data_IF_258819741691
#
_entry.id   IF_258819741691
#
_cell.length_a   1.000
_cell.length_b   1.000
_cell.length_c   1.000
_cell.angle_alpha   90.00
_cell.angle_beta   90.00
_cell.angle_gamma   90.00
#
_symmetry.space_group_name_H-M   'P 1'
#
loop_
_entity.id
_entity.type
_entity.pdbx_description
1 polymer ?
#
# COMPACT_ATOMS: atom_id res chain seq x y z
N UNK A 1 11.79 -15.80 3.48
CA UNK A 1 12.87 -16.04 3.51
C UNK A 1 13.70 -14.72 4.34
N UNK A 2 14.63 -13.75 3.53
CA UNK A 2 15.25 -12.92 3.75
C UNK A 2 15.18 -11.95 5.35
N UNK A 3 13.84 -11.60 5.34
CA UNK A 3 12.78 -10.85 6.09
C UNK A 3 12.94 -11.33 7.39
N UNK A 4 12.52 -12.19 7.26
CA UNK A 4 12.30 -13.42 8.72
C UNK A 4 13.71 -13.97 9.29
N UNK A 5 14.41 -13.47 8.68
CA UNK A 5 15.96 -13.94 8.91
C UNK A 5 16.83 -12.55 9.95
N UNK A 6 16.49 -11.56 9.11
CA UNK A 6 16.58 -10.45 10.03
C UNK A 6 15.96 -10.07 11.10
N UNK A 7 14.79 -10.41 11.01
CA UNK A 7 14.03 -9.93 12.11
C UNK A 7 14.12 -10.97 13.43
N UNK A 8 14.55 -12.41 12.83
CA UNK A 8 14.54 -13.12 14.22
C UNK A 8 16.40 -12.47 14.78
N UNK A 9 17.25 -11.89 13.91
CA UNK A 9 18.41 -11.48 14.38
C UNK A 9 18.46 -10.37 15.19
N UNK A 10 17.28 -9.36 14.86
CA UNK A 10 17.24 -7.90 15.64
C UNK A 10 16.65 -8.82 16.69
N UNK A 11 15.64 -9.08 16.72
CA UNK A 11 14.65 -9.78 18.00
C UNK A 11 15.92 -10.43 19.06
N UNK A 12 16.90 -11.54 18.75
CA UNK A 12 17.31 -12.61 19.14
C UNK A 12 18.65 -11.57 20.04
N UNK A 13 19.55 -10.79 19.39
CA UNK A 13 20.40 -10.18 19.86
C UNK A 13 19.98 -8.52 20.51
N UNK A 14 18.35 -8.19 20.85
CA UNK A 14 18.21 -7.48 21.60
C UNK A 14 18.34 -5.86 21.14
N UNK A 15 18.32 -5.79 19.55
CA UNK A 15 18.17 -4.75 19.20
C UNK A 15 16.63 -4.21 19.11
N UNK A 16 15.76 -4.53 18.67
CA UNK A 16 14.51 -4.27 18.77
C UNK A 16 13.56 -5.80 19.70
N UNK A 17 12.33 -5.47 20.60
CA UNK A 17 11.49 -6.09 20.67
C UNK A 17 10.53 -6.21 19.32
N UNK A 18 10.06 -7.54 19.66
CA UNK A 18 8.91 -8.04 18.62
C UNK A 18 7.53 -6.73 18.57
N UNK A 19 7.23 -6.37 19.82
CA UNK A 19 6.24 -5.32 20.16
C UNK A 19 6.75 -3.72 20.01
N UNK A 20 7.74 -3.40 19.43
CA UNK A 20 7.90 -2.50 19.11
C UNK A 20 8.22 -1.99 17.61
N UNK A 21 8.09 -3.18 17.03
CA UNK A 21 7.94 -3.36 15.47
C UNK A 21 6.50 -3.26 15.21
N UNK A 22 6.30 -2.28 13.42
CA UNK A 22 4.97 -2.55 13.13
C UNK A 22 5.48 -3.86 11.89
N UNK A 23 4.51 -4.56 11.55
CA UNK A 23 5.10 -5.70 10.57
C UNK A 23 3.78 -5.70 9.80
N UNK A 24 4.15 -5.17 8.11
CA UNK A 24 2.23 -5.14 7.83
C UNK A 24 2.66 -6.67 6.40
N UNK A 25 1.83 -7.82 6.16
CA UNK A 25 1.69 -8.29 4.96
C UNK A 25 1.01 -8.33 4.56
N UNK A 26 0.82 -8.96 3.06
CA UNK A 26 -0.32 -9.20 2.50
C UNK A 26 -0.84 -10.32 2.08
N UNK A 27 -2.44 -10.68 1.58
CA UNK A 27 -2.72 -11.93 0.97
C UNK A 27 -2.70 -11.51 -0.42
N UNK A 28 -2.11 -12.31 -1.22
CA UNK A 28 -1.82 -12.59 -2.64
C UNK A 28 -3.06 -13.28 -3.00
N UNK A 29 -3.70 -12.52 -4.54
CA UNK A 29 -4.63 -12.40 -5.17
C UNK A 29 -4.96 -14.17 -5.36
N UNK A 30 -4.29 -14.72 -5.54
CA UNK A 30 -4.61 -16.77 -5.74
C UNK A 30 -5.13 -17.55 -4.36
N UNK A 31 -5.01 -16.48 -3.28
CA UNK A 31 -5.05 -16.85 -1.97
C UNK A 31 -6.22 -16.39 -1.38
N UNK A 32 -7.24 -15.31 -2.47
CA UNK A 32 -8.12 -14.93 -1.65
C UNK A 32 -9.46 -15.88 -1.71
N UNK A 33 -9.24 -16.86 -1.75
CA UNK A 33 -10.62 -18.04 -1.67
C UNK A 33 -10.61 -17.94 -0.11
N UNK A 34 -12.04 -17.72 0.52
CA UNK A 34 -11.84 -18.02 2.19
C UNK A 34 -11.45 -19.04 2.52
N UNK A 35 -11.16 -20.22 2.30
CA UNK A 35 -10.63 -21.52 2.61
C UNK A 35 -9.03 -21.28 2.73
N UNK A 36 -8.44 -20.25 2.15
CA UNK A 36 -7.21 -20.29 1.50
C UNK A 36 -6.35 -18.98 2.36
N UNK A 37 -7.26 -18.35 2.88
CA UNK A 37 -6.84 -17.23 3.61
C UNK A 37 -6.22 -17.30 4.86
N UNK A 38 -6.73 -18.19 5.79
CA UNK A 38 -6.00 -18.47 6.68
C UNK A 38 -4.54 -19.50 7.12
N UNK A 39 -4.28 -20.51 5.73
CA UNK A 39 -3.38 -20.81 5.25
C UNK A 39 -2.16 -20.03 4.50
N UNK A 40 -2.96 -18.65 3.97
CA UNK A 40 -2.08 -17.86 3.28
C UNK A 40 -1.46 -17.11 4.41
N UNK A 41 -1.81 -16.51 5.60
CA UNK A 41 -1.24 -16.11 6.39
C UNK A 41 -0.39 -16.83 7.55
N UNK A 42 -0.67 -18.13 7.63
CA UNK A 42 0.08 -19.27 8.18
C UNK A 42 1.42 -19.42 8.05
N UNK A 43 1.28 -19.64 6.76
CA UNK A 43 2.57 -19.38 5.76
C UNK A 43 3.50 -18.07 5.64
N UNK A 44 2.69 -17.53 5.77
CA UNK A 44 3.40 -15.52 6.09
C UNK A 44 4.12 -15.85 7.49
N UNK A 45 3.55 -16.29 8.46
CA UNK A 45 3.75 -15.73 9.46
C UNK A 45 5.15 -16.99 9.94
N UNK A 46 5.05 -18.11 9.57
CA UNK A 46 6.01 -18.94 9.45
C UNK A 46 7.45 -18.33 8.56
N UNK A 47 7.11 -17.89 7.09
CA UNK A 47 8.49 -17.62 6.68
C UNK A 47 9.00 -16.52 7.12
N UNK A 48 8.44 -15.30 7.91
CA UNK A 48 8.49 -14.10 8.91
C UNK A 48 9.23 -14.57 10.29
N UNK A 49 9.14 -15.96 10.91
CA UNK A 49 9.34 -16.30 12.07
C UNK A 49 8.56 -15.51 12.83
N UNK A 50 7.00 -15.20 12.88
CA UNK A 50 6.06 -14.57 13.35
C UNK A 50 4.89 -15.37 14.05
N UNK A 51 4.52 -15.19 15.34
CA UNK A 51 3.19 -15.41 16.16
C UNK A 51 2.14 -14.88 15.86
N UNK A 52 2.42 -13.46 14.93
CA UNK A 52 1.44 -12.65 14.87
C UNK A 52 1.79 -11.69 13.90
N UNK A 53 0.88 -11.11 12.88
CA UNK A 53 1.48 -9.56 12.08
C UNK A 53 0.37 -8.63 12.47
N UNK A 54 0.90 -7.10 12.42
CA UNK A 54 0.56 -6.22 12.90
C UNK A 54 -0.59 -5.85 11.65
N UNK A 55 -0.17 -5.79 10.68
CA UNK A 55 -1.39 -5.34 9.70
C UNK A 55 -1.17 -6.78 8.61
N UNK A 56 -2.52 -7.05 8.40
CA UNK A 56 -2.86 -7.96 7.22
C UNK A 56 -3.70 -7.50 6.32
N UNK A 57 -3.25 -7.28 4.72
CA UNK A 57 -3.85 -6.46 3.73
C UNK A 57 -4.41 -7.51 2.15
N UNK A 58 -5.80 -7.01 2.16
CA UNK A 58 -5.94 -7.94 0.86
C UNK A 58 -5.04 -7.50 -0.06
N UNK A 59 -4.05 -7.77 -0.94
CA UNK A 59 -3.31 -6.84 -2.12
C UNK A 59 -3.98 -6.38 -3.20
N UNK A 60 -5.21 -7.32 -3.60
CA UNK A 60 -5.75 -6.30 -4.58
C UNK A 60 -7.10 -6.77 -4.71
N UNK A 61 -7.96 -5.96 -5.21
CA UNK A 61 -9.80 -5.84 -5.06
C UNK A 61 -9.43 -7.69 -6.01
N UNK A 62 -8.71 -7.98 -6.76
CA UNK A 62 -9.25 -9.08 -7.86
C UNK A 62 -8.91 -10.42 -7.24
N UNK A 63 -9.04 -11.63 -7.95
CA UNK A 63 -8.58 -13.00 -7.43
C UNK A 63 -7.49 -14.34 -9.50
N UNK A 64 -7.15 -14.36 -8.82
CA UNK A 64 -6.69 -15.74 -9.34
C UNK A 64 -7.05 -17.09 -9.31
N UNK A 65 -6.17 -17.82 -10.18
CA UNK A 65 -6.80 -19.41 -10.25
C UNK A 65 -5.21 -19.93 -9.01
N UNK A 66 -6.17 -20.66 -8.04
CA UNK A 66 -4.44 -20.92 -7.03
C UNK A 66 -3.71 -21.33 -7.44
N UNK A 67 -2.23 -21.10 -6.70
CA UNK A 67 -0.86 -21.07 -7.14
C UNK A 67 -0.09 -20.13 -7.69
N UNK A 68 -1.17 -19.18 -8.59
CA UNK A 68 -0.97 -18.01 -9.72
C UNK A 68 0.09 -17.25 -9.13
N UNK A 69 1.00 -16.89 -9.92
CA UNK A 69 2.06 -15.27 -9.18
C UNK A 69 1.37 -14.77 -10.17
N UNK A 70 1.40 -14.77 -10.93
CA UNK A 70 0.74 -13.80 -11.70
C UNK A 70 -0.94 -12.97 -11.66
N UNK A 71 -1.23 -12.06 -12.87
CA UNK A 71 -2.47 -11.72 -12.59
C UNK A 71 -3.08 -11.32 -14.28
N UNK A 72 -2.51 -12.61 -14.95
CA UNK A 72 -2.97 -12.15 -16.41
C UNK A 72 -4.46 -12.47 -16.92
N UNK A 73 -4.82 -11.88 -17.43
CA UNK A 73 -6.31 -11.86 -17.62
C UNK A 73 -6.71 -13.62 -17.63
N UNK A 74 -6.14 -14.94 -18.04
CA UNK A 74 -6.35 -16.09 -18.11
C UNK A 74 -6.41 -16.83 -17.36
N UNK A 75 -5.94 -16.18 -16.08
CA UNK A 75 -5.89 -16.85 -14.77
C UNK A 75 -6.99 -15.91 -13.76
N UNK A 76 -7.64 -15.07 -13.91
CA UNK A 76 -8.82 -14.33 -13.31
C UNK A 76 -9.59 -15.18 -13.05
N UNK A 77 -9.93 -15.31 -11.85
CA UNK A 77 -11.88 -16.12 -11.51
C UNK A 77 -12.59 -14.71 -10.78
N UNK A 78 -13.73 -15.32 -10.66
CA UNK A 78 -14.81 -14.69 -10.14
C UNK A 78 -14.14 -14.18 -8.92
N UNK A 79 -14.78 -12.60 -8.43
CA UNK A 79 -14.14 -12.10 -7.76
C UNK A 79 -15.41 -12.77 -6.17
N UNK A 80 -14.76 -12.60 -4.92
CA UNK A 80 -15.59 -13.06 -3.81
C UNK A 80 -15.27 -12.06 -2.86
N UNK A 81 -14.94 -10.78 -2.87
CA UNK A 81 -14.46 -9.96 -2.01
C UNK A 81 -15.17 -9.54 -0.28
N UNK A 82 -16.36 -9.76 -0.44
CA UNK A 82 -17.21 -9.96 0.72
C UNK A 82 -16.45 -11.11 2.02
N UNK A 83 -17.30 -12.35 1.17
CA UNK A 83 -16.04 -13.93 1.40
C UNK A 83 -15.06 -13.60 1.90
N UNK A 84 -13.93 -13.55 1.36
CA UNK A 84 -12.36 -13.74 1.31
C UNK A 84 -12.64 -12.13 2.50
N UNK A 85 -13.19 -10.57 2.69
CA UNK A 85 -13.35 -9.96 3.87
C UNK A 85 -13.71 -10.69 5.18
N UNK A 86 -14.66 -11.41 5.15
CA UNK A 86 -15.13 -12.48 6.40
C UNK A 86 -14.43 -13.42 7.07
N UNK A 87 -13.38 -13.86 6.12
CA UNK A 87 -12.48 -14.95 6.40
C UNK A 87 -11.31 -13.84 7.01
N UNK A 88 -10.72 -12.47 6.67
CA UNK A 88 -9.74 -11.62 7.14
C UNK A 88 -10.26 -11.17 8.62
N UNK A 89 -11.47 -10.97 8.88
CA UNK A 89 -12.15 -10.57 10.00
C UNK A 89 -11.85 -12.01 10.95
N UNK A 90 -11.89 -13.09 10.50
CA UNK A 90 -11.80 -14.32 11.73
C UNK A 90 -9.96 -14.53 11.96
N UNK A 91 -9.28 -14.04 11.13
CA UNK A 91 -7.80 -13.63 11.05
C UNK A 91 -7.67 -12.52 12.65
N UNK A 92 -8.61 -11.59 12.40
CA UNK A 92 -8.83 -10.47 13.10
C UNK A 92 -9.17 -11.39 14.62
N UNK A 93 -10.24 -12.01 14.55
CA UNK A 93 -11.03 -12.20 15.91
C UNK A 93 -10.17 -13.40 16.37
N UNK A 94 -8.92 -13.83 15.68
CA UNK A 94 -7.97 -15.03 16.30
C UNK A 94 -6.60 -14.32 17.15
N UNK A 95 -6.63 -13.17 16.77
CA UNK A 95 -5.23 -12.23 16.70
C UNK A 95 -4.52 -12.54 16.06
N UNK A 96 -4.04 -13.61 15.30
CA UNK A 96 -3.31 -13.31 14.02
C UNK A 96 -2.59 -12.52 13.43
N UNK A 97 -4.03 -11.84 12.88
CA UNK A 97 -3.37 -10.20 12.91
C UNK A 97 -3.99 -9.08 13.57
N UNK A 98 -3.26 -8.14 13.99
CA UNK A 98 -3.57 -7.29 14.75
C UNK A 98 -4.76 -6.15 14.46
N UNK A 99 -4.61 -5.99 13.15
CA UNK A 99 -5.74 -5.48 12.21
C UNK A 99 -5.67 -6.02 10.92
N UNK A 100 -6.54 -5.45 9.97
CA UNK A 100 -6.75 -5.86 8.77
C UNK A 100 -7.35 -4.41 8.23
N UNK A 101 -6.88 -4.92 6.60
CA UNK A 101 -7.09 -3.61 5.49
C UNK A 101 -6.69 -4.13 3.92
N UNK A 102 -6.60 -3.39 3.23
CA UNK A 102 -6.85 -3.47 2.33
C UNK A 102 -6.25 -3.06 1.06
N UNK A 103 -5.30 -3.09 -0.17
CA UNK A 103 -4.67 -2.46 -0.75
C UNK A 103 -5.16 -2.58 -2.19
N UNK A 104 -4.97 -1.50 -2.77
CA UNK A 104 -5.81 -0.79 -4.29
C UNK A 104 -7.09 -0.93 -4.36
N UNK A 105 -7.69 -0.32 -3.43
CA UNK A 105 -9.30 -0.59 -3.45
C UNK A 105 -9.43 0.90 -3.79
N UNK A 106 -10.66 1.80 -5.05
CA UNK A 106 -10.65 2.93 -4.95
C UNK A 106 -11.57 3.10 -4.02
N UNK A 107 -11.85 4.36 -4.25
CA UNK A 107 -13.25 5.24 -3.04
C UNK A 107 -14.37 4.30 -3.44
N UNK A 108 -15.10 4.08 -4.18
CA UNK A 108 -15.72 3.29 -4.36
C UNK A 108 -16.19 1.93 -3.72
N UNK A 109 -14.98 1.09 -4.27
CA UNK A 109 -14.76 -0.32 -3.91
C UNK A 109 -14.36 -0.39 -2.13
N UNK A 110 -13.74 0.75 -1.59
CA UNK A 110 -14.09 1.14 0.14
C UNK A 110 -15.22 1.08 0.21
N UNK A 111 -16.15 2.23 -0.06
CA UNK A 111 -17.57 2.82 0.43
C UNK A 111 -18.10 1.05 0.48
N UNK A 112 -18.27 0.20 -0.63
CA UNK A 112 -18.94 -0.79 -0.76
C UNK A 112 -19.04 -1.61 0.04
N UNK A 113 -17.49 -1.83 0.56
CA UNK A 113 -16.87 -2.73 1.72
C UNK A 113 -17.94 -2.36 2.84
N UNK A 114 -17.09 -1.13 3.21
CA UNK A 114 -17.64 -0.63 4.19
C UNK A 114 -19.34 -0.99 4.59
N UNK A 115 -19.84 -1.09 4.00
CA UNK A 115 -21.63 -1.41 3.69
C UNK A 115 -21.98 -2.67 4.06
N UNK A 116 -20.76 -3.93 4.31
CA UNK A 116 -20.97 -5.42 4.61
C UNK A 116 -19.87 -5.76 5.73
N UNK A 117 -19.06 -4.76 5.85
CA UNK A 117 -17.90 -5.31 6.80
C UNK A 117 -18.15 -5.24 8.18
N UNK A 118 -18.10 -5.85 9.30
CA UNK A 118 -18.26 -6.16 10.55
C UNK A 118 -17.13 -5.33 11.50
N UNK A 119 -15.81 -5.62 10.86
CA UNK A 119 -14.67 -5.06 11.17
C UNK A 119 -14.17 -3.86 10.27
N UNK A 120 -14.28 -2.84 10.21
CA UNK A 120 -14.12 -1.80 8.84
C UNK A 120 -12.46 -1.71 8.73
N UNK A 121 -12.30 -1.84 7.63
CA UNK A 121 -10.63 -1.92 7.37
C UNK A 121 -9.66 -0.94 7.97
N UNK A 122 -8.58 -1.28 8.62
CA UNK A 122 -7.51 -0.17 9.41
C UNK A 122 -6.91 0.59 8.46
N UNK A 123 -6.79 -0.15 7.15
CA UNK A 123 -6.01 0.92 6.15
C UNK A 123 -6.32 0.60 5.01
N UNK A 124 -6.15 1.47 4.21
CA UNK A 124 -6.05 1.56 2.57
C UNK A 124 -4.88 1.76 2.01
N UNK A 125 -3.96 0.92 1.61
CA UNK A 125 -2.49 0.50 1.15
C UNK A 125 -2.42 1.36 -0.45
N UNK A 126 -1.90 2.29 -0.84
CA UNK A 126 -2.79 2.67 -2.34
C UNK A 126 -1.17 3.24 -2.63
N UNK A 127 -1.32 3.54 -4.25
CA UNK A 127 0.11 4.34 -5.23
C UNK A 127 -0.43 6.31 -4.00
N UNK A 128 0.42 6.59 -3.60
CA UNK A 128 0.77 8.15 -3.50
C UNK A 128 1.41 9.02 -3.24
N UNK A 129 1.87 9.78 -4.48
CA UNK A 129 2.78 10.42 -4.42
C UNK A 129 2.45 12.03 -5.21
N UNK A 130 3.46 12.97 -4.96
CA UNK A 130 3.20 13.94 -5.70
C UNK A 130 2.53 14.10 -6.74
N UNK A 131 2.44 13.20 -7.99
CA UNK A 131 2.08 13.13 -9.33
C UNK A 131 1.08 12.24 -9.15
N UNK A 132 0.32 11.08 -7.85
CA UNK A 132 -0.56 11.12 -7.82
C UNK A 132 -1.29 11.23 -6.09
N UNK A 133 -1.92 12.22 -6.22
CA UNK A 133 -1.99 12.66 -4.87
C UNK A 133 -3.49 11.66 -4.43
N UNK A 134 -4.17 11.07 -4.72
CA UNK A 134 -5.52 10.33 -4.27
C UNK A 134 -6.35 11.35 -3.44
N UNK A 135 -6.97 12.45 -4.23
CA UNK A 135 -7.51 13.33 -3.77
C UNK A 135 -8.90 13.22 -2.84
N UNK A 136 -9.84 12.45 -3.91
CA UNK A 136 -11.34 11.92 -3.10
C UNK A 136 -10.62 10.83 -2.35
N UNK A 137 -10.28 9.48 -2.43
CA UNK A 137 -9.76 8.68 -1.70
C UNK A 137 -9.24 9.29 -0.46
N UNK A 138 -8.29 9.99 -0.45
CA UNK A 138 -7.87 10.81 0.93
C UNK A 138 -8.69 11.34 1.51
N UNK A 139 -9.76 12.11 0.84
CA UNK A 139 -10.88 12.56 1.97
C UNK A 139 -11.77 11.36 2.38
N UNK A 140 -12.15 10.64 1.37
CA UNK A 140 -12.70 9.31 2.25
C UNK A 140 -12.36 8.32 3.28
N UNK A 141 -11.19 8.34 2.88
CA UNK A 141 -10.33 7.86 3.92
C UNK A 141 -10.54 8.35 5.13
N UNK A 142 -10.34 9.57 5.21
CA UNK A 142 -10.43 10.62 6.72
C UNK A 142 -11.96 11.03 6.55
N UNK A 143 -13.21 10.69 6.01
CA UNK A 143 -13.73 10.80 6.67
C UNK A 143 -14.52 9.57 7.25
N UNK A 144 -13.81 8.57 6.88
CA UNK A 144 -14.11 7.34 7.67
C UNK A 144 -13.68 6.76 8.50
N UNK A 145 -12.25 7.17 8.63
CA UNK A 145 -11.43 6.34 9.85
C UNK A 145 -10.61 5.52 9.57
N UNK A 146 -10.37 5.42 8.02
CA UNK A 146 -10.05 4.37 7.28
C UNK A 146 -8.03 5.15 7.16
N UNK A 147 -6.93 4.57 7.74
CA UNK A 147 -5.70 4.88 7.59
C UNK A 147 -5.66 5.03 5.81
N UNK A 148 -4.41 5.98 5.83
CA UNK A 148 -4.29 5.61 3.73
C UNK A 148 -2.78 5.72 4.18
N UNK A 149 -2.33 4.54 3.80
CA UNK A 149 -0.62 4.49 3.18
C UNK A 149 -0.39 4.99 2.20
N UNK A 150 0.68 5.11 1.86
CA UNK A 150 1.41 5.26 0.62
C UNK A 150 2.55 4.53 0.72
N UNK A 151 2.21 3.81 -1.09
CA UNK A 151 3.17 2.76 -1.49
C UNK A 151 3.82 3.66 -2.59
N UNK A 152 4.79 3.18 -2.98
CA UNK A 152 5.76 4.30 -4.09
C UNK A 152 5.58 5.49 -3.65
N UNK A 153 5.63 6.48 -2.50
CA UNK A 153 5.75 7.43 -2.12
C UNK A 153 6.57 8.54 -2.78
N UNK A 154 7.85 7.75 -4.05
CA UNK A 154 9.12 8.20 -4.45
C UNK A 154 8.86 7.79 -5.94
N UNK A 155 7.56 7.20 -6.57
CA UNK A 155 7.06 6.93 -7.58
C UNK A 155 8.02 5.77 -8.67
N UNK A 156 8.68 4.85 -7.43
CA UNK A 156 8.84 3.52 -7.70
C UNK A 156 9.90 3.89 -8.69
N UNK A 157 10.94 4.02 -8.29
CA UNK A 157 12.33 4.86 -9.26
C UNK A 157 13.27 3.21 -9.46
N UNK A 158 13.95 3.34 -10.51
CA UNK A 158 14.50 1.84 -10.67
C UNK A 158 13.72 0.58 -11.16
N UNK A 159 12.51 0.81 -11.33
CA UNK A 159 11.58 -0.34 -11.27
C UNK A 159 11.22 -0.31 -12.68
N UNK A 160 10.24 -1.49 -12.82
CA UNK A 160 9.68 -1.50 -14.63
C UNK A 160 8.71 -0.05 -14.83
N UNK A 161 7.98 0.31 -13.70
CA UNK A 161 7.24 1.21 -13.69
C UNK A 161 8.04 2.71 -13.55
N UNK A 162 7.74 3.39 -14.85
CA UNK A 162 8.50 4.43 -14.90
C UNK A 162 7.83 5.39 -14.54
N UNK A 163 8.08 5.79 -13.45
CA UNK A 163 7.53 6.96 -13.07
C UNK A 163 8.64 8.02 -12.75
N UNK A 164 8.81 9.54 -12.54
CA UNK A 164 9.83 10.22 -13.13
C UNK A 164 9.35 11.22 -11.93
N UNK A 165 9.01 10.75 -9.77
CA UNK A 165 8.51 11.99 -9.32
C UNK A 165 9.63 12.71 -9.00
N UNK A 166 10.52 12.10 -8.78
CA UNK A 166 11.55 12.59 -8.25
C UNK A 166 12.81 14.02 -9.13
N UNK A 167 12.04 13.58 -10.58
CA UNK A 167 12.64 14.82 -11.50
C UNK A 167 11.44 15.89 -11.64
N UNK A 168 10.27 15.60 -11.09
CA UNK A 168 9.36 16.90 -11.23
C UNK A 168 9.96 18.40 -10.86
N UNK A 169 9.95 19.18 -11.81
CA UNK A 169 11.09 20.56 -11.71
C UNK A 169 9.81 21.19 -10.17
N UNK A 170 8.70 20.91 -9.71
CA UNK A 170 8.42 21.85 -8.85
C UNK A 170 8.80 21.13 -7.43
N UNK A 171 8.97 20.10 -7.65
CA UNK A 171 9.59 19.31 -6.22
C UNK A 171 11.10 19.50 -6.08
N UNK A 172 11.88 19.82 -7.60
CA UNK A 172 13.26 20.30 -7.34
C UNK A 172 13.45 21.20 -6.52
N UNK A 173 12.57 22.12 -6.84
CA UNK A 173 12.91 24.11 -6.23
C UNK A 173 12.44 23.95 -4.85
N UNK A 174 11.69 23.00 -4.64
CA UNK A 174 10.78 22.94 -3.19
C UNK A 174 12.11 22.40 -2.32
N UNK A 175 12.81 21.41 -2.87
CA UNK A 175 13.72 20.38 -2.35
C UNK A 175 15.46 21.48 -2.48
N UNK A 176 15.30 22.43 -3.33
CA UNK A 176 16.38 23.49 -3.32
C UNK A 176 16.27 24.45 -2.34
N UNK A 177 15.56 25.06 -2.04
CA UNK A 177 15.04 25.91 -1.22
C UNK A 177 14.85 25.54 0.14
N UNK A 178 14.40 24.17 0.73
CA UNK A 178 14.89 23.84 2.05
C UNK A 178 16.14 23.24 2.31
N UNK A 179 16.56 23.01 1.59
CA UNK A 179 17.86 22.50 1.24
C UNK A 179 17.90 20.84 1.56
N UNK A 180 17.11 20.38 1.24
CA UNK A 180 16.86 18.69 1.23
C UNK A 180 16.52 18.33 -0.36
N UNK A 181 16.91 16.93 -0.39
CA UNK A 181 16.46 15.84 -1.48
C UNK A 181 15.10 16.28 -2.08
N UNK A 182 14.82 15.79 -3.08
CA UNK A 182 13.78 15.63 -4.07
C UNK A 182 12.80 14.47 -3.43
N UNK A 183 13.59 13.31 -2.79
CA UNK A 183 12.78 11.82 -1.73
C UNK A 183 12.28 12.58 -0.59
N UNK A 184 13.22 13.49 0.05
CA UNK A 184 13.26 14.03 1.41
C UNK A 184 11.32 14.84 1.61
N UNK A 185 11.73 15.73 0.23
CA UNK A 185 10.27 16.59 0.04
C UNK A 185 9.06 15.81 -0.41
N UNK A 186 9.17 14.43 -1.17
CA UNK A 186 8.16 14.23 -1.47
C UNK A 186 7.38 13.10 -0.29
N UNK A 187 8.56 12.44 0.64
CA UNK A 187 7.99 11.80 2.03
C UNK A 187 7.79 12.82 2.58
N UNK A 188 8.08 13.68 3.20
CA UNK A 188 7.70 14.96 4.30
C UNK A 188 5.78 15.33 3.32
N UNK A 189 6.20 15.66 2.21
CA UNK A 189 4.58 16.01 1.97
C UNK A 189 3.40 14.64 2.22
N UNK A 190 3.96 13.35 1.49
CA UNK A 190 2.85 12.28 2.17
C UNK A 190 2.53 12.68 3.58
N UNK A 191 3.50 12.72 4.50
CA UNK A 191 3.44 13.04 6.08
C UNK A 191 2.48 13.95 6.30
N UNK A 192 2.91 15.12 5.75
CA UNK A 192 2.26 16.31 5.82
C UNK A 192 0.42 16.18 5.53
N UNK A 193 0.25 15.27 4.72
CA UNK A 193 -0.75 15.21 4.17
C UNK A 193 -1.83 14.32 4.94
N UNK A 194 -0.36 14.08 6.01
CA UNK A 194 -1.51 12.91 7.21
C UNK A 194 -1.61 11.27 6.86
N UNK A 195 -0.61 10.75 6.06
CA UNK A 195 -0.35 9.76 5.26
C UNK A 195 0.44 9.00 5.77
N UNK A 196 0.70 7.49 6.04
CA UNK A 196 2.38 6.51 6.28
C UNK A 196 2.68 6.65 4.69
N UNK A 197 4.26 6.65 4.70
CA UNK A 197 4.75 6.63 3.57
C UNK A 197 5.55 5.64 3.53
N UNK A 198 6.12 4.73 2.81
CA UNK A 198 7.15 3.21 2.48
C UNK A 198 7.75 3.56 1.85
N UNK A 199 9.19 4.40 1.59
CA UNK A 199 10.23 4.26 0.61
C UNK A 199 11.03 3.21 0.75
N UNK A 200 10.90 2.18 -0.28
CA UNK A 200 12.25 1.04 -0.48
C UNK A 200 13.73 1.55 -0.80
N UNK A 201 14.08 1.19 -0.16
CA UNK A 201 15.85 1.29 -0.50
C UNK A 201 16.56 -0.14 0.21
N UNK A 202 17.41 -0.24 -0.68
CA UNK A 202 18.42 -1.70 -0.47
C UNK A 202 19.94 -0.69 -0.13
N UNK A 203 19.61 0.34 -0.07
CA UNK A 203 21.01 1.11 0.39
C UNK A 203 20.95 2.15 1.65
N UNK A 204 22.17 1.74 2.22
CA UNK A 204 21.61 2.41 3.98
C UNK A 204 21.93 3.78 4.08
N UNK A 205 22.68 4.66 2.83
CA UNK A 205 22.60 6.51 3.25
C UNK A 205 20.87 6.39 2.82
N UNK A 206 20.25 5.85 1.57
CA UNK A 206 19.00 6.38 1.02
C UNK A 206 17.70 6.11 2.50
N UNK A 207 18.36 4.46 3.27
CA UNK A 207 17.18 4.30 3.90
C UNK A 207 17.46 5.31 5.65
N UNK A 208 18.55 5.63 5.90
CA UNK A 208 18.98 6.40 6.65
C UNK A 208 18.02 8.20 6.28
N UNK A 209 18.41 8.75 4.79
CA UNK A 209 18.20 10.03 4.48
C UNK A 209 16.39 9.73 4.38
N UNK A 210 15.90 9.06 3.63
CA UNK A 210 14.29 8.52 4.32
C UNK A 210 13.63 8.72 5.32
N UNK A 211 14.36 8.58 6.49
CA UNK A 211 14.16 8.43 7.74
C UNK A 211 14.42 10.15 8.18
N UNK A 212 15.18 11.05 7.95
CA UNK A 212 15.34 12.18 8.10
C UNK A 212 14.44 13.10 7.83
N UNK A 213 13.06 12.73 8.36
CA UNK A 213 11.82 13.63 7.96
C UNK A 213 10.89 14.71 9.01
N UNK A 214 11.75 14.44 9.99
CA UNK A 214 10.84 14.88 10.99
C UNK A 214 11.37 16.00 12.41
N UNK A 215 12.93 16.56 11.95
CA UNK A 215 13.13 17.71 12.59
C UNK A 215 13.19 19.29 11.37
N UNK A 216 12.01 18.57 10.64
CA UNK A 216 11.91 19.99 9.41
C UNK A 216 10.33 20.07 8.64
N UNK A 217 9.84 20.42 8.23
CA UNK A 217 8.98 20.56 7.61
C UNK A 217 8.87 21.65 6.14
N UNK A 218 7.85 21.38 5.33
CA UNK A 218 7.41 22.04 3.81
C UNK A 218 6.40 23.31 4.57
N UNK A 219 7.10 24.51 4.03
CA UNK A 219 6.27 25.71 4.93
C UNK A 219 4.79 25.16 4.22
N UNK A 220 3.49 25.66 4.89
CA UNK A 220 2.18 26.26 3.92
C UNK A 220 2.44 26.29 2.49
N UNK A 221 3.13 27.36 1.99
CA UNK A 221 2.83 28.40 1.08
C UNK A 221 3.85 27.63 -0.34
N UNK A 222 4.62 26.56 0.16
CA UNK A 222 5.70 25.60 -0.75
C UNK A 222 4.45 24.14 -0.75
N UNK A 223 4.29 23.90 0.12
CA UNK A 223 3.20 22.68 0.36
C UNK A 223 1.80 22.74 -0.60
N UNK A 224 1.36 24.08 -0.53
CA UNK A 224 0.34 24.68 -1.39
C UNK A 224 0.52 24.49 -2.89
N UNK A 225 2.11 24.50 -3.21
CA UNK A 225 2.49 24.58 -4.60
C UNK A 225 2.30 23.50 -5.11
N UNK A 226 2.35 22.01 -4.39
CA UNK A 226 2.63 21.00 -4.88
C UNK A 226 0.92 20.62 -5.22
N UNK A 227 -0.11 21.07 -4.79
CA UNK A 227 -1.53 20.79 -5.85
C UNK A 227 -1.21 20.86 -7.32
N UNK A 228 -0.17 21.78 -8.32
CA UNK A 228 -0.27 22.01 -9.48
C UNK A 228 0.40 21.14 -10.47
N UNK A 229 1.03 19.83 -9.49
CA UNK A 229 1.39 18.91 -10.37
C UNK A 229 0.88 18.09 -10.90
N UNK A 230 1.19 17.75 -12.11
CA UNK A 230 0.44 16.79 -13.11
C UNK A 230 -0.06 16.02 -12.12
N UNK A 231 -1.51 15.19 -12.56
CA UNK A 231 -1.60 13.96 -12.13
C UNK A 231 -1.57 13.02 -13.06
N UNK A 232 -1.02 11.75 -12.53
CA UNK A 232 -1.36 10.51 -13.65
C UNK A 232 -0.72 9.19 -12.35
N UNK A 233 -1.34 8.77 -12.49
CA UNK A 233 -1.24 7.06 -12.01
C UNK A 233 -0.20 6.12 -12.44
N UNK A 234 0.57 5.51 -12.07
CA UNK A 234 2.06 5.19 -12.50
C UNK A 234 1.59 3.34 -12.77
N UNK A 235 1.00 2.85 -11.59
CA UNK A 235 0.58 1.35 -11.41
C UNK A 235 -0.90 1.35 -11.57
N UNK A 236 -1.14 1.08 -13.00
CA UNK A 236 -2.64 1.30 -13.75
C UNK A 236 -2.99 0.13 -13.97
N UNK A 237 -2.05 -1.00 -13.47
CA UNK A 237 -2.76 -2.40 -13.48
C UNK A 237 -3.57 -2.88 -15.17
N UNK A 238 -2.59 -2.76 -16.03
CA UNK A 238 -2.68 -2.64 -17.53
C UNK A 238 -3.35 -4.18 -17.79
N UNK A 239 -1.93 -5.21 -16.87
CA UNK A 239 -1.99 -6.56 -17.54
C UNK A 239 -3.66 -7.16 -16.47
N UNK A 240 -4.14 -6.62 -15.45
CA UNK A 240 -5.41 -7.31 -14.88
C UNK A 240 -6.54 -7.32 -15.64
N UNK A 241 -6.23 -5.97 -16.69
CA UNK A 241 -8.04 -6.26 -17.33
C UNK A 241 -7.90 -6.75 -18.37
N UNK A 242 -9.65 -7.16 -18.97
CA UNK A 242 -9.50 -7.98 -20.65
C UNK A 242 -11.30 -7.77 -20.26
N UNK A 243 -11.43 -7.33 -21.86
CA UNK A 243 -12.96 -7.59 -21.84
C UNK A 243 -13.32 -8.54 -21.65
N UNK A 244 -13.12 -10.12 -21.47
CA UNK A 244 -14.08 -11.09 -21.76
C UNK A 244 -13.11 -12.18 -20.49
N UNK A 245 -11.71 -11.78 -19.92
CA UNK A 245 -11.16 -12.80 -19.33
C UNK A 245 -10.97 -12.06 -17.77
N UNK A 246 -11.28 -10.94 -17.62
CA UNK A 246 -10.96 -10.71 -16.43
C UNK A 246 -12.14 -9.86 -15.94
N UNK A 247 -12.67 -9.78 -14.50
CA UNK A 247 -14.03 -9.60 -13.75
C UNK A 247 -13.94 -7.83 -14.11
N UNK A 248 -12.68 -7.09 -14.35
CA UNK A 248 -12.86 -5.55 -14.95
C UNK A 248 -12.29 -5.43 -16.25
N UNK A 249 -13.57 -5.12 -16.93
CA UNK A 249 -13.06 -4.99 -18.56
C UNK A 249 -12.71 -4.16 -18.97
N UNK A 250 -11.62 -2.84 -17.96
CA UNK A 250 -11.48 -2.06 -18.39
C UNK A 250 -10.75 -1.17 -16.88
N UNK A 251 -9.40 -0.14 -17.49
CA UNK A 251 -9.02 0.32 -16.26
C UNK A 251 -9.87 1.58 -15.47
N UNK A 252 -11.03 1.81 -16.00
CA UNK A 252 -11.99 2.31 -15.46
C UNK A 252 -12.56 1.86 -15.04
N UNK A 253 -13.27 0.36 -14.92
CA UNK A 253 -13.56 -0.87 -14.08
C UNK A 253 -12.72 -0.72 -13.16
N UNK A 254 -11.49 -1.13 -13.16
CA UNK A 254 -10.35 -1.10 -12.15
C UNK A 254 -10.76 -0.29 -11.09
N UNK A 255 -10.89 0.96 -11.48
CA UNK A 255 -9.86 2.34 -10.71
C UNK A 255 -12.02 2.83 -10.17
N UNK A 256 -12.86 2.80 -10.74
CA UNK A 256 -14.04 3.05 -10.81
C UNK A 256 -13.88 4.67 -11.55
N UNK A 257 -13.39 4.83 -12.33
CA UNK A 257 -12.81 6.39 -12.79
C UNK A 257 -11.33 7.35 -12.29
N UNK A 258 -11.06 6.44 -11.00
CA UNK A 258 -9.70 7.26 -10.13
C UNK A 258 -8.33 6.90 -10.99
N UNK A 259 -8.19 7.23 -12.68
CA UNK A 259 -7.26 6.65 -13.69
C UNK A 259 -6.40 8.06 -14.14
#
# INVERSE_FOLDING_TARGET
MQVGEALKTLFSTGVVKRSEMFITSKLWTSDCAPEDVSKALARTLEDLQLDYIDLYLMHWPFRTKPGSRGWDPEIMVPLCLPDTWNAMEGLFASGQARAIGVSNFSTKKLQDMLGYAKIPPAVNQVECHPMWQQHALHNFCMSTGVHLTAYSPLGSPGSWIKGEVLKEPLLIEIAEKLNKSPAQVSLRWGIQSGHSVLPKSANESRITENLSLFDWCIPHELFLKLSQIHQQRLLRGDTAVHETCSPYKSLEDLWDGEI
#
